data_IF_593081712889
#
_entry.id   IF_593081712889
#
_cell.length_a   1.000
_cell.length_b   1.000
_cell.length_c   1.000
_cell.angle_alpha   90.00
_cell.angle_beta   90.00
_cell.angle_gamma   90.00
#
_symmetry.space_group_name_H-M   'P 1'
#
loop_
_entity.id
_entity.type
_entity.pdbx_description
1 polymer ?
#
# COMPACT_ATOMS: atom_id res chain seq x y z
N UNK A 1 12.35 -34.23 5.91
CA UNK A 1 10.80 -33.15 5.31
C UNK A 1 11.92 -32.77 4.52
N UNK A 2 11.71 -32.11 3.63
CA UNK A 2 11.90 -31.35 2.33
C UNK A 2 11.99 -29.82 3.06
N UNK A 3 12.47 -28.75 3.17
CA UNK A 3 12.31 -27.48 4.03
C UNK A 3 12.17 -26.65 2.03
N UNK A 4 11.06 -26.37 2.44
CA UNK A 4 10.70 -25.65 0.61
C UNK A 4 11.11 -24.02 1.37
N UNK A 5 12.18 -23.74 1.32
CA UNK A 5 13.21 -22.59 1.38
C UNK A 5 13.41 -21.72 0.04
N UNK A 6 12.57 -20.74 0.06
CA UNK A 6 13.96 -19.40 -1.30
C UNK A 6 13.74 -18.29 -0.82
N UNK A 7 14.85 -17.65 -1.68
CA UNK A 7 15.17 -16.27 -1.60
C UNK A 7 14.42 -15.19 -2.42
N UNK A 8 14.11 -14.40 -1.22
CA UNK A 8 13.99 -12.98 -1.50
C UNK A 8 15.22 -11.92 -2.30
N UNK A 9 14.84 -11.17 -3.41
CA UNK A 9 16.15 -10.68 -3.96
C UNK A 9 15.10 -9.69 -4.44
N UNK A 10 16.11 -8.43 -4.04
CA UNK A 10 15.08 -7.32 -4.64
C UNK A 10 16.44 -5.55 -4.62
N UNK A 11 16.24 -5.07 -5.64
CA UNK A 11 17.21 -3.73 -6.32
C UNK A 11 16.93 -2.86 -4.65
N UNK A 12 17.92 -2.54 -4.03
CA UNK A 12 17.58 -0.98 -3.26
C UNK A 12 18.91 -0.38 -3.21
N UNK A 13 18.65 0.91 -3.47
CA UNK A 13 19.84 1.94 -3.16
C UNK A 13 20.91 1.15 -1.73
N UNK A 14 21.84 1.63 -1.90
CA UNK A 14 22.68 0.75 -0.40
C UNK A 14 22.81 1.76 0.55
N UNK A 15 22.70 3.26 0.37
CA UNK A 15 22.75 4.49 1.19
C UNK A 15 21.44 3.80 2.04
N UNK A 16 20.48 3.69 1.44
CA UNK A 16 18.72 3.54 1.77
C UNK A 16 19.18 2.02 3.07
N UNK A 17 19.74 0.82 2.23
CA UNK A 17 19.74 -0.64 2.42
C UNK A 17 20.65 0.14 4.12
N UNK A 18 21.78 0.91 4.19
CA UNK A 18 22.49 0.43 5.72
C UNK A 18 21.61 1.34 6.31
N UNK A 19 20.57 2.64 6.31
CA UNK A 19 20.29 3.71 7.36
C UNK A 19 19.32 2.79 7.49
N UNK A 20 18.39 1.99 6.89
CA UNK A 20 17.23 0.95 7.46
C UNK A 20 17.97 -0.40 8.27
N UNK A 21 18.92 -0.75 7.60
CA UNK A 21 19.47 -2.03 8.81
C UNK A 21 19.78 -1.02 10.18
N UNK A 22 20.71 -0.08 10.32
CA UNK A 22 20.72 0.90 11.62
C UNK A 22 19.62 1.04 12.38
N UNK A 23 18.54 1.59 11.91
CA UNK A 23 16.83 1.56 12.12
C UNK A 23 16.86 0.33 13.28
N UNK A 24 17.16 -0.35 12.11
CA UNK A 24 16.20 -1.57 12.59
C UNK A 24 16.92 -2.68 13.59
N UNK A 25 18.41 -2.49 13.47
CA UNK A 25 19.26 -3.03 14.57
C UNK A 25 19.04 -2.39 16.15
N UNK A 26 18.53 -1.21 15.54
CA UNK A 26 18.25 -0.50 16.80
C UNK A 26 17.05 -1.13 17.68
N UNK A 27 16.00 -1.91 17.31
CA UNK A 27 14.86 -2.45 17.55
C UNK A 27 15.20 -4.57 17.86
N UNK A 28 16.89 -4.56 17.78
CA UNK A 28 17.20 -6.28 17.69
C UNK A 28 16.63 -6.80 16.53
N UNK A 29 16.18 -6.20 14.95
CA UNK A 29 15.15 -6.75 13.82
C UNK A 29 16.55 -6.57 12.87
N UNK A 30 16.70 -7.64 11.96
CA UNK A 30 17.53 -7.45 10.72
C UNK A 30 16.48 -7.16 9.60
N UNK A 31 17.10 -6.58 8.30
CA UNK A 31 16.41 -6.17 7.36
C UNK A 31 15.32 -7.67 6.51
N UNK A 32 16.05 -8.85 6.83
CA UNK A 32 15.53 -10.13 6.64
C UNK A 32 14.32 -10.17 7.88
N UNK A 33 14.47 -10.37 8.70
CA UNK A 33 13.57 -10.41 9.85
C UNK A 33 12.02 -9.26 9.56
N UNK A 34 12.16 -7.87 9.00
CA UNK A 34 11.01 -7.66 8.49
C UNK A 34 10.69 -7.98 6.83
N UNK A 35 11.70 -8.23 6.13
CA UNK A 35 10.92 -8.71 5.12
C UNK A 35 10.21 -10.07 5.32
N UNK A 36 10.25 -11.18 6.31
CA UNK A 36 9.74 -12.53 6.23
C UNK A 36 8.09 -11.48 6.73
N UNK A 37 8.53 -10.59 8.13
CA UNK A 37 6.88 -10.34 8.86
C UNK A 37 6.35 -9.61 7.72
N UNK A 38 6.49 -8.93 6.88
CA UNK A 38 6.22 -8.08 6.22
C UNK A 38 5.33 -9.00 5.07
N UNK A 39 6.10 -9.85 4.35
CA UNK A 39 5.35 -10.59 3.15
C UNK A 39 4.39 -11.79 4.24
N UNK A 40 4.59 -12.38 5.27
CA UNK A 40 3.64 -13.32 6.45
C UNK A 40 2.35 -12.09 6.47
N UNK A 41 2.20 -11.37 7.02
CA UNK A 41 1.51 -9.90 6.92
C UNK A 41 0.22 -9.87 5.80
N UNK A 42 1.19 -9.61 4.60
CA UNK A 42 0.29 -9.12 3.38
C UNK A 42 -0.35 -10.53 3.11
N UNK A 43 0.28 -12.04 3.32
CA UNK A 43 -0.48 -12.88 2.79
C UNK A 43 -1.59 -13.39 3.73
N UNK A 44 -1.34 -13.10 5.01
CA UNK A 44 -2.49 -13.20 6.05
C UNK A 44 -3.57 -12.45 6.20
N UNK A 45 -3.32 -11.32 5.45
CA UNK A 45 -4.66 -9.94 5.98
C UNK A 45 -4.75 -9.72 4.86
N UNK A 46 -4.54 -10.21 3.38
CA UNK A 46 -4.63 -9.86 1.89
C UNK A 46 -4.41 -7.74 1.50
N UNK A 47 -3.61 -7.39 2.36
CA UNK A 47 -3.40 -5.74 2.34
C UNK A 47 -1.76 -5.57 2.59
N UNK A 48 -1.41 -4.39 2.61
CA UNK A 48 -0.36 -3.84 2.75
C UNK A 48 -0.10 -3.76 3.89
N UNK A 49 0.90 -3.48 4.61
CA UNK A 49 1.62 -3.57 6.04
C UNK A 49 1.70 -2.52 6.42
N UNK A 50 1.39 -1.18 5.90
CA UNK A 50 1.64 -0.05 5.99
C UNK A 50 0.71 0.51 5.34
N UNK A 51 0.17 1.75 6.50
CA UNK A 51 -1.09 2.90 5.96
C UNK A 51 -0.94 3.52 4.74
N UNK A 52 -1.26 3.16 3.15
CA UNK A 52 -1.11 3.80 2.43
C UNK A 52 -2.41 5.18 2.40
N UNK A 53 -1.08 5.67 2.99
CA UNK A 53 -2.35 7.33 3.26
C UNK A 53 -2.00 8.40 1.98
N UNK A 54 -1.17 8.55 1.41
CA UNK A 54 -0.77 9.55 0.16
C UNK A 54 -1.34 8.64 -0.94
N UNK A 55 -2.71 9.40 -1.19
CA UNK A 55 -3.59 9.28 -2.51
C UNK A 55 -1.97 9.93 -4.01
N UNK A 56 -2.41 8.80 -4.78
CA UNK A 56 -1.49 8.92 -5.65
C UNK A 56 -1.95 10.55 -7.04
N UNK A 57 -1.20 10.78 -7.37
CA UNK A 57 -1.59 11.81 -8.57
C UNK A 57 -2.61 12.13 -8.83
N UNK A 58 -3.06 10.92 -9.45
CA UNK A 58 -4.90 10.96 -10.26
C UNK A 58 -5.89 11.25 -9.21
N UNK A 59 -5.53 10.53 -7.80
CA UNK A 59 -6.54 10.07 -6.52
C UNK A 59 -6.68 11.39 -6.35
N UNK A 60 -5.34 12.00 -5.44
CA UNK A 60 -4.96 13.80 -5.06
C UNK A 60 -5.67 14.68 -5.87
N UNK A 61 -5.85 14.57 -7.16
CA UNK A 61 -6.33 15.52 -8.22
C UNK A 61 -7.73 15.51 -8.40
N UNK A 62 -7.89 14.40 -8.17
CA UNK A 62 -9.75 14.03 -8.51
C UNK A 62 -10.35 14.22 -7.30
N UNK A 63 -9.63 14.12 -6.21
CA UNK A 63 -10.20 14.42 -4.91
C UNK A 63 -9.96 16.39 -4.73
N UNK A 64 -8.98 16.94 -5.06
CA UNK A 64 -9.21 18.34 -5.07
C UNK A 64 -10.40 18.96 -5.98
N UNK A 65 -10.73 18.25 -6.85
CA UNK A 65 -11.56 18.93 -8.33
C UNK A 65 -12.83 18.65 -7.75
N UNK A 66 -13.34 17.44 -7.01
CA UNK A 66 -14.37 17.13 -6.04
C UNK A 66 -14.68 18.50 -5.27
N UNK A 67 -13.65 18.49 -4.19
CA UNK A 67 -13.96 19.51 -2.91
C UNK A 67 -14.18 21.29 -3.60
N UNK A 68 -13.80 21.36 -5.19
CA UNK A 68 -14.30 22.68 -5.75
C UNK A 68 -15.89 22.29 -6.25
N UNK A 69 -16.05 21.41 -6.22
CA UNK A 69 -17.19 21.32 -7.15
C UNK A 69 -17.30 20.78 -8.81
N UNK A 70 -16.09 20.52 -9.01
CA UNK A 70 -15.47 20.09 -10.36
C UNK A 70 -16.11 18.92 -10.58
N UNK A 71 -16.56 18.66 -11.76
CA UNK A 71 -17.16 16.90 -11.96
C UNK A 71 -17.55 16.38 -11.21
N UNK A 72 -18.41 16.39 -10.02
CA UNK A 72 -19.03 16.55 -8.92
C UNK A 72 -21.18 16.11 -9.96
N UNK A 73 -21.12 14.73 -9.70
CA UNK A 73 -22.55 14.53 -10.25
C UNK A 73 -23.69 14.04 -8.59
N UNK A 74 -24.66 14.35 -8.81
CA UNK A 74 -25.64 14.15 -7.75
C UNK A 74 -27.00 12.96 -8.15
N UNK A 75 -27.07 12.42 -7.04
CA UNK A 75 -28.25 11.68 -8.12
C UNK A 75 -29.22 11.67 -6.93
N UNK A 76 -30.53 11.31 -6.66
CA UNK A 76 -31.67 11.41 -5.81
C UNK A 76 -31.76 10.42 -5.02
N UNK A 77 -31.55 9.02 -5.52
CA UNK A 77 -31.74 7.87 -4.46
C UNK A 77 -30.33 7.15 -4.88
N UNK A 78 -30.24 5.57 -4.68
CA UNK A 78 -29.55 4.78 -4.86
C UNK A 78 -29.89 4.11 -6.52
N UNK A 79 -31.15 3.55 -6.80
CA UNK A 79 -31.40 3.32 -7.96
C UNK A 79 -30.99 4.19 -9.07
N UNK A 80 -31.43 5.61 -9.16
CA UNK A 80 -30.63 6.83 -9.98
C UNK A 80 -28.89 6.62 -9.97
N UNK A 81 -28.33 6.79 -8.51
CA UNK A 81 -27.35 6.68 -8.58
C UNK A 81 -26.70 5.17 -9.35
N UNK A 82 -27.26 4.14 -9.58
CA UNK A 82 -26.67 3.00 -9.92
C UNK A 82 -27.17 2.99 -11.34
N UNK A 83 -28.38 3.69 -12.02
CA UNK A 83 -28.95 3.87 -13.33
C UNK A 83 -27.66 4.93 -14.38
N UNK A 84 -27.13 5.61 -13.09
CA UNK A 84 -25.63 6.54 -13.98
C UNK A 84 -24.67 6.24 -13.77
N UNK A 85 -24.03 5.36 -12.86
CA UNK A 85 -22.88 4.79 -13.20
C UNK A 85 -22.72 2.97 -14.03
N UNK A 86 -24.01 2.78 -14.61
CA UNK A 86 -24.20 1.50 -15.62
C UNK A 86 -23.78 0.04 -14.78
N UNK A 87 -24.23 -0.09 -13.58
CA UNK A 87 -23.91 -1.14 -12.92
C UNK A 87 -25.24 -1.64 -12.10
#
# INVERSE_FOLDING_TARGET
MATHTTFVRARVDEDLKNEAAAVLAGMGLTVSDVVRIALTKIAKEKQLPFDMRIPNALTAETLAKSERGDDVHKAKDADDLFGQLGI
#
